data_IF_088145751056
#
_entry.id   IF_088145751056
#
_cell.length_a   1.000
_cell.length_b   1.000
_cell.length_c   1.000
_cell.angle_alpha   90.00
_cell.angle_beta   90.00
_cell.angle_gamma   90.00
#
_symmetry.space_group_name_H-M   'P 1'
#
loop_
_entity.id
_entity.type
_entity.pdbx_description
1 polymer ?
#
# COMPACT_ATOMS: atom_id res chain seq x y z
N UNK A 1 4.36 -18.76 -12.47
CA UNK A 1 5.19 -17.66 -12.12
C UNK A 1 4.16 -17.22 -10.41
N UNK A 2 2.34 -17.26 -10.95
CA UNK A 2 1.68 -16.66 -9.78
C UNK A 2 1.67 -17.32 -8.70
N UNK A 3 2.11 -18.70 -8.73
CA UNK A 3 1.82 -19.51 -7.53
C UNK A 3 3.07 -19.34 -6.32
N UNK A 4 4.43 -19.32 -6.96
CA UNK A 4 5.39 -18.96 -6.16
C UNK A 4 5.86 -17.60 -5.80
N UNK A 5 5.22 -16.50 -6.27
CA UNK A 5 5.22 -15.03 -5.93
C UNK A 5 4.42 -15.23 -4.67
N UNK A 6 2.96 -15.58 -4.57
CA UNK A 6 2.33 -16.01 -3.84
C UNK A 6 2.65 -16.55 -2.13
N UNK A 7 3.38 -17.48 -2.45
CA UNK A 7 4.07 -18.18 -1.35
C UNK A 7 4.84 -17.42 -0.67
N UNK A 8 5.76 -16.08 -1.43
CA UNK A 8 6.33 -15.42 -0.59
C UNK A 8 5.93 -14.27 0.29
N UNK A 9 4.52 -14.22 -0.04
CA UNK A 9 3.91 -13.24 1.00
C UNK A 9 3.33 -13.69 2.30
N UNK A 10 3.04 -13.29 3.52
CA UNK A 10 2.44 -13.40 4.75
C UNK A 10 1.06 -14.25 4.02
N UNK A 11 1.01 -15.26 5.12
CA UNK A 11 -0.56 -16.03 5.07
C UNK A 11 -1.33 -15.10 4.90
N UNK A 12 -2.03 -13.96 5.60
CA UNK A 12 -2.89 -13.10 5.80
C UNK A 12 -3.02 -12.91 3.94
N UNK A 13 -2.26 -12.41 3.05
CA UNK A 13 -2.22 -12.34 1.89
C UNK A 13 -2.34 -13.05 1.17
N UNK A 14 -1.92 -14.67 1.36
CA UNK A 14 -2.18 -15.88 0.66
C UNK A 14 -3.36 -15.77 0.58
N UNK A 15 -4.17 -15.68 1.91
CA UNK A 15 -5.69 -15.76 1.78
C UNK A 15 -6.28 -14.70 0.71
N UNK A 16 -5.95 -13.67 0.50
CA UNK A 16 -6.31 -12.68 -0.78
C UNK A 16 -6.51 -13.08 -1.79
N UNK A 17 -5.25 -14.10 -2.37
CA UNK A 17 -4.81 -14.59 -3.70
C UNK A 17 -5.40 -16.35 -4.04
N UNK A 18 -6.61 -16.46 -2.70
CA UNK A 18 -7.12 -17.42 -2.59
C UNK A 18 -8.68 -17.51 -3.31
N UNK A 19 -9.20 -16.12 -3.44
CA UNK A 19 -10.06 -15.53 -3.82
C UNK A 19 -10.15 -15.35 -5.30
N UNK A 20 -11.33 -15.90 -6.07
CA UNK A 20 -11.18 -16.02 -7.56
C UNK A 20 -11.52 -14.35 -7.88
N UNK A 21 -12.45 -13.55 -7.73
CA UNK A 21 -12.61 -12.35 -7.72
C UNK A 21 -11.48 -11.34 -7.61
N UNK A 22 -11.19 -11.48 -6.61
CA UNK A 22 -9.61 -10.93 -6.06
C UNK A 22 -8.64 -10.86 -7.24
N UNK A 23 -8.27 -12.00 -6.91
CA UNK A 23 -7.13 -12.43 -8.81
C UNK A 23 -7.73 -12.01 -9.80
N UNK A 24 -8.81 -11.82 -9.92
CA UNK A 24 -9.40 -11.12 -11.50
C UNK A 24 -9.08 -10.12 -11.66
N UNK A 25 -9.72 -9.17 -9.96
CA UNK A 25 -9.35 -7.71 -10.34
C UNK A 25 -8.34 -7.40 -10.54
N UNK A 26 -6.78 -8.19 -9.63
CA UNK A 26 -5.59 -7.57 -10.00
C UNK A 26 -5.43 -7.85 -11.11
N UNK A 27 -5.68 -9.11 -11.58
CA UNK A 27 -4.98 -9.58 -13.50
C UNK A 27 -5.43 -8.25 -14.17
N UNK A 28 -6.93 -8.21 -13.86
CA UNK A 28 -7.84 -7.06 -14.87
C UNK A 28 -6.91 -5.54 -15.23
N UNK A 29 -6.46 -5.01 -13.54
CA UNK A 29 -6.15 -3.73 -13.33
C UNK A 29 -4.77 -3.83 -14.09
N UNK A 30 -4.10 -4.63 -13.97
CA UNK A 30 -2.37 -4.89 -14.36
C UNK A 30 -2.46 -4.92 -15.86
N UNK A 31 -3.62 -5.46 -16.63
CA UNK A 31 -3.53 -5.71 -17.91
C UNK A 31 -4.27 -4.14 -18.45
N UNK A 32 -4.88 -3.37 -17.82
CA UNK A 32 -5.65 -2.29 -17.81
C UNK A 32 -4.38 -1.20 -17.75
N UNK A 33 -3.61 -1.53 -16.90
CA UNK A 33 -2.64 -0.06 -16.60
C UNK A 33 -1.37 0.00 -17.17
N UNK A 34 -1.08 -1.46 -18.48
CA UNK A 34 -0.24 -2.03 -19.90
C UNK A 34 -0.84 -1.61 -20.81
N UNK A 35 -2.21 -1.21 -21.13
CA UNK A 35 -2.75 -1.10 -22.31
C UNK A 35 -2.16 -0.09 -23.25
N UNK A 36 -1.79 1.02 -23.15
CA UNK A 36 -1.18 1.80 -24.07
C UNK A 36 0.55 1.49 -23.81
N UNK A 37 0.89 0.65 -23.45
CA UNK A 37 2.44 0.00 -23.22
C UNK A 37 2.91 0.75 -21.92
N UNK A 38 4.67 0.65 -22.27
CA UNK A 38 5.36 0.27 -20.96
C UNK A 38 5.58 1.79 -20.47
N UNK A 39 5.73 2.79 -21.24
CA UNK A 39 5.80 4.40 -20.91
C UNK A 39 5.73 4.85 -19.48
N UNK A 40 4.03 4.24 -19.14
CA UNK A 40 3.42 5.35 -18.01
C UNK A 40 3.88 3.90 -16.58
N UNK A 41 3.86 3.01 -16.68
CA UNK A 41 4.76 2.02 -15.87
C UNK A 41 5.82 2.01 -15.38
N UNK A 42 7.17 2.59 -16.73
CA UNK A 42 8.11 3.28 -16.53
C UNK A 42 8.50 4.35 -15.66
N UNK A 43 7.24 5.69 -15.91
CA UNK A 43 7.22 6.47 -15.40
C UNK A 43 6.94 6.71 -14.10
N UNK A 44 5.86 6.16 -13.56
CA UNK A 44 5.53 5.32 -11.92
C UNK A 44 7.09 5.04 -11.54
N UNK A 45 7.65 3.82 -12.08
CA UNK A 45 8.79 3.98 -11.60
C UNK A 45 10.04 4.56 -10.91
N UNK A 46 10.64 5.83 -11.85
CA UNK A 46 10.65 6.98 -11.55
C UNK A 46 10.36 7.95 -10.73
N UNK A 47 8.92 8.06 -10.56
CA UNK A 47 8.73 9.03 -9.49
C UNK A 47 8.42 8.17 -8.21
N UNK A 48 8.52 7.10 -7.91
CA UNK A 48 8.53 6.40 -6.46
C UNK A 48 9.51 6.94 -5.94
N UNK A 49 10.91 7.02 -6.74
CA UNK A 49 12.07 7.41 -6.08
C UNK A 49 12.63 8.62 -6.08
N UNK A 50 11.47 9.81 -6.31
CA UNK A 50 11.62 11.43 -6.17
C UNK A 50 10.90 11.58 -5.29
N UNK A 51 11.99 12.98 -4.82
CA UNK A 51 10.95 13.70 -3.28
C UNK A 51 9.60 14.26 -3.80
N UNK A 52 8.89 13.91 -2.61
CA UNK A 52 7.62 14.68 -3.08
C UNK A 52 7.42 16.12 -3.66
N UNK A 53 8.13 17.10 -3.43
CA UNK A 53 7.95 17.89 -4.27
C UNK A 53 7.53 18.99 -3.09
N UNK A 54 7.48 18.67 -2.08
CA UNK A 54 6.92 19.39 -0.60
C UNK A 54 7.89 18.76 0.53
N UNK A 55 7.95 19.74 1.74
CA UNK A 55 8.63 19.19 2.76
C UNK A 55 7.47 19.30 3.79
N UNK A 56 7.95 17.57 3.97
CA UNK A 56 7.07 17.04 5.15
C UNK A 56 6.52 17.73 6.41
N UNK A 57 7.99 18.13 7.04
CA UNK A 57 7.83 18.91 8.56
C UNK A 57 6.80 20.49 7.85
N UNK A 58 6.11 20.75 6.96
CA UNK A 58 5.80 21.79 6.44
C UNK A 58 4.63 21.71 6.40
N UNK A 59 3.88 20.26 6.35
CA UNK A 59 2.65 20.23 6.62
C UNK A 59 1.80 20.28 7.63
N UNK A 60 0.65 20.69 7.92
CA UNK A 60 0.00 21.13 8.79
C UNK A 60 -1.37 20.83 9.35
N UNK A 61 -1.88 20.44 8.38
CA UNK A 61 -3.44 19.18 8.44
C UNK A 61 -2.81 18.06 9.17
N UNK A 62 -3.99 17.35 10.14
CA UNK A 62 -4.14 16.09 10.32
C UNK A 62 -3.50 15.16 9.78
N UNK A 63 -2.66 14.31 9.71
CA UNK A 63 -2.11 13.24 9.29
C UNK A 63 -2.62 11.83 9.73
N UNK A 64 -3.45 10.79 8.97
CA UNK A 64 -3.81 9.41 9.43
C UNK A 64 -2.95 8.56 8.73
N UNK A 65 -2.23 7.72 8.77
CA UNK A 65 -0.85 7.22 8.38
C UNK A 65 -1.37 5.58 8.86
N UNK A 66 -2.09 4.69 7.76
CA UNK A 66 -2.32 3.48 7.82
C UNK A 66 -1.47 2.49 7.26
N UNK A 67 -0.69 1.93 8.28
CA UNK A 67 0.01 0.27 7.83
C UNK A 67 -0.48 -1.04 8.55
N UNK A 68 1.11 -1.57 8.01
CA UNK A 68 0.75 -2.72 8.75
C UNK A 68 1.99 -3.79 9.18
N UNK A 69 2.08 -4.53 10.02
CA UNK A 69 3.25 -4.96 10.88
C UNK A 69 3.83 -5.88 9.75
N UNK A 70 2.96 -6.50 8.95
CA UNK A 70 3.57 -8.44 8.11
C UNK A 70 4.05 -7.90 6.31
N UNK A 71 3.88 -6.22 5.64
CA UNK A 71 4.26 -5.79 5.00
C UNK A 71 5.97 -6.42 4.33
N UNK A 72 5.79 -6.88 3.63
CA UNK A 72 7.45 -7.38 3.23
C UNK A 72 7.54 -6.51 1.88
N UNK A 73 7.12 -5.84 1.09
CA UNK A 73 6.62 -5.18 -0.24
C UNK A 73 6.98 -3.20 -0.06
N UNK A 74 6.51 -3.41 1.37
CA UNK A 74 6.97 -1.66 2.28
C UNK A 74 7.41 -1.91 3.60
N UNK A 75 8.22 -1.79 4.03
CA UNK A 75 9.03 -1.72 5.26
C UNK A 75 8.08 -1.10 6.19
N UNK A 76 7.90 -1.51 7.39
CA UNK A 76 6.98 -0.81 8.58
C UNK A 76 7.61 0.90 9.23
N UNK A 77 9.35 0.87 8.56
CA UNK A 77 10.34 2.05 8.73
C UNK A 77 10.04 3.15 7.52
N UNK A 78 9.50 3.09 6.74
CA UNK A 78 8.89 3.99 6.26
C UNK A 78 7.70 4.46 6.45
N UNK A 79 6.78 4.17 6.96
CA UNK A 79 5.82 4.57 7.89
C UNK A 79 6.10 5.11 9.10
N UNK A 80 7.34 4.88 9.61
CA UNK A 80 7.83 5.66 11.01
C UNK A 80 8.73 6.81 10.57
N UNK A 81 8.93 6.76 9.57
CA UNK A 81 9.66 8.19 8.78
C UNK A 81 8.41 9.45 8.62
N UNK A 82 7.62 8.85 8.37
CA UNK A 82 6.59 9.68 7.82
C UNK A 82 5.95 10.21 9.23
N UNK A 83 5.30 9.56 10.06
CA UNK A 83 4.87 9.76 11.31
C UNK A 83 6.35 10.38 12.28
N UNK A 84 7.27 10.45 11.86
CA UNK A 84 8.30 11.41 12.53
C UNK A 84 8.72 12.41 12.24
N UNK A 85 8.74 12.41 11.03
CA UNK A 85 8.75 13.80 10.17
C UNK A 85 7.48 14.77 10.26
N UNK A 86 6.31 13.98 10.13
CA UNK A 86 4.95 15.22 9.77
C UNK A 86 4.61 15.84 10.88
N UNK A 87 4.57 16.67 11.45
CA UNK A 87 4.37 17.39 12.78
C UNK A 87 2.64 16.45 13.05
N UNK A 88 2.12 16.08 13.95
CA UNK A 88 1.20 15.55 14.30
C UNK A 88 0.43 14.20 13.43
N UNK A 89 1.12 14.06 12.98
CA UNK A 89 0.78 12.56 12.41
C UNK A 89 0.66 11.83 13.04
N UNK A 90 -0.36 10.56 12.61
CA UNK A 90 -0.31 9.15 13.54
C UNK A 90 -0.63 8.49 12.86
N UNK A 91 0.38 7.22 13.74
CA UNK A 91 0.43 5.73 12.56
C UNK A 91 -0.38 5.11 13.02
N UNK A 92 -1.80 4.31 12.79
CA UNK A 92 -2.53 3.20 12.76
C UNK A 92 -1.94 2.39 12.26
N UNK A 93 -1.03 1.57 12.95
CA UNK A 93 -0.16 0.19 12.88
C UNK A 93 -1.38 -1.06 13.35
N UNK A 94 -1.56 -1.67 11.98
CA UNK A 94 -2.49 -2.67 11.95
C UNK A 94 -1.95 -4.13 12.35
N UNK A 95 -1.60 -4.68 13.39
CA UNK A 95 -1.02 -5.97 13.72
C UNK A 95 -1.79 -7.18 12.51
N UNK A 96 -0.43 -8.04 12.20
CA UNK A 96 -0.69 -9.20 11.23
C UNK A 96 -1.55 -8.65 10.15
N UNK A 97 -1.33 -7.56 9.89
CA UNK A 97 -1.99 -7.82 7.97
C UNK A 97 -0.89 -7.26 7.23
N UNK A 98 -0.88 -7.81 5.89
CA UNK A 98 -0.56 -7.54 4.44
C UNK A 98 -0.48 -6.37 3.86
N UNK A 99 0.10 -6.75 2.29
CA UNK A 99 0.10 -5.66 1.67
C UNK A 99 -1.45 -5.59 1.31
N UNK A 100 -1.96 -6.70 1.01
CA UNK A 100 -3.21 -6.33 0.48
C UNK A 100 -4.26 -6.88 1.25
N UNK A 101 -4.07 -7.42 2.46
CA UNK A 101 -5.18 -7.29 3.78
C UNK A 101 -5.58 -6.48 4.36
N UNK A 102 -4.61 -5.40 4.55
CA UNK A 102 -5.18 -4.15 5.26
C UNK A 102 -6.28 -3.43 4.29
N UNK A 103 -6.27 -3.25 3.22
CA UNK A 103 -7.33 -2.86 2.75
C UNK A 103 -8.60 -3.27 2.26
N UNK A 104 -8.10 -4.81 2.30
CA UNK A 104 -9.68 -5.62 1.88
C UNK A 104 -10.46 -5.55 3.93
N UNK A 105 -9.51 -6.02 4.47
CA UNK A 105 -10.32 -6.12 5.82
C UNK A 105 -10.84 -4.45 6.43
N UNK A 106 -9.72 -3.67 6.42
CA UNK A 106 -9.70 -2.37 7.29
C UNK A 106 -10.74 -1.26 6.45
N UNK A 107 -11.02 -1.21 5.23
CA UNK A 107 -11.55 -0.18 4.17
C UNK A 107 -12.76 0.56 4.71
N UNK A 108 -13.74 -0.10 5.35
CA UNK A 108 -14.32 0.80 6.19
C UNK A 108 -13.89 1.28 7.36
N UNK A 109 -13.36 0.87 7.98
CA UNK A 109 -12.73 1.64 9.11
C UNK A 109 -11.61 3.01 8.90
N UNK A 110 -10.67 2.75 7.74
CA UNK A 110 -9.98 3.93 6.85
C UNK A 110 -10.99 4.73 6.39
N UNK A 111 -12.17 4.16 5.67
CA UNK A 111 -12.85 5.47 4.71
C UNK A 111 -13.88 6.21 6.24
N UNK A 112 -14.22 5.26 7.31
CA UNK A 112 -14.77 6.13 8.57
C UNK A 112 -13.69 7.03 9.32
N UNK A 113 -12.40 7.37 9.31
CA UNK A 113 -11.73 7.72 9.60
C UNK A 113 -11.51 9.31 8.89
N UNK A 114 -11.76 9.46 7.70
CA UNK A 114 -12.21 10.44 6.78
C UNK A 114 -13.19 11.64 7.12
N UNK A 115 -14.36 11.16 7.57
CA UNK A 115 -15.42 11.63 7.46
C UNK A 115 -15.71 12.31 9.38
#
# INVERSE_FOLDING_TARGET
MMSQMVKSLPEVDQAFFKDVEQRKAIIDSTIEAFRNGIAGPSDEMKLLFKPWGFELEKIKYPIQIWHRSLDSQSPISHAKVYENTIPGAKLNLIENEGHHSLLRNNIKSILKSIV
#
